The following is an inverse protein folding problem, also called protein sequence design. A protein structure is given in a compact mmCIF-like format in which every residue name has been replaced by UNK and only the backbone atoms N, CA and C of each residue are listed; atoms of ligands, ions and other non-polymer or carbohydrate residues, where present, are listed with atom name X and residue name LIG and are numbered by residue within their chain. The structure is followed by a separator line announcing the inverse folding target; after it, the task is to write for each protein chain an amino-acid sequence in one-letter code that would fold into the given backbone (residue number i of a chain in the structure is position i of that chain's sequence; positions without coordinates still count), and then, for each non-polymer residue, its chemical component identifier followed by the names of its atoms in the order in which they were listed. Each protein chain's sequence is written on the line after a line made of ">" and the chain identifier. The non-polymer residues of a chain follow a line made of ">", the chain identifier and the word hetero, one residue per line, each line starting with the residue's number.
data_IF_480681730329
#
_entry.id   IF_480681730329
#
_cell.length_a   1.000
_cell.length_b   1.000
_cell.length_c   1.000
_cell.angle_alpha   90.00
_cell.angle_beta   90.00
_cell.angle_gamma   90.00
#
_symmetry.space_group_name_H-M   'P 1'
#
loop_
_entity.id
_entity.type
_entity.pdbx_description
1 polymer ?
#
# COMPACT_ATOMS: atom_id res chain seq x y z
N UNK A 1 43.50 -9.36 -29.43
CA UNK A 1 42.59 -10.10 -29.35
C UNK A 1 42.77 -11.08 -29.94
N UNK A 2 41.95 -12.44 -29.21
CA UNK A 2 42.39 -13.78 -29.96
C UNK A 2 41.33 -14.46 -31.40
N UNK A 3 41.66 -15.07 -31.90
CA UNK A 3 40.77 -15.20 -32.98
C UNK A 3 39.39 -15.82 -32.48
N UNK A 4 38.96 -16.17 -31.41
CA UNK A 4 37.70 -16.55 -30.67
C UNK A 4 36.86 -15.54 -30.16
N UNK A 5 38.07 -14.35 -29.55
CA UNK A 5 37.38 -13.15 -29.36
C UNK A 5 36.54 -12.20 -30.86
N UNK A 6 37.45 -12.52 -31.74
CA UNK A 6 36.90 -11.46 -32.74
C UNK A 6 35.68 -12.34 -33.71
N UNK A 7 35.74 -13.95 -33.53
CA UNK A 7 34.36 -14.92 -33.70
C UNK A 7 33.22 -14.36 -32.77
N UNK A 8 33.48 -14.23 -31.85
CA UNK A 8 32.38 -13.87 -30.99
C UNK A 8 31.91 -12.46 -31.06
N UNK A 9 32.57 -11.24 -31.51
CA UNK A 9 31.99 -10.01 -32.05
C UNK A 9 31.67 -10.01 -33.14
N UNK A 10 31.77 -11.14 -34.07
CA UNK A 10 31.21 -10.76 -35.45
C UNK A 10 29.69 -11.44 -35.50
N UNK A 11 30.07 -12.94 -33.98
CA UNK A 11 28.41 -13.36 -34.23
C UNK A 11 27.69 -12.35 -32.95
N UNK A 12 27.92 -11.61 -32.12
CA UNK A 12 27.08 -10.56 -31.75
C UNK A 12 26.45 -9.27 -32.64
N UNK A 13 27.48 -8.99 -33.66
CA UNK A 13 26.78 -8.05 -34.86
C UNK A 13 26.11 -8.70 -35.43
N UNK A 14 26.01 -9.75 -36.10
CA UNK A 14 25.16 -10.37 -37.01
C UNK A 14 23.85 -10.63 -35.86
N UNK A 15 23.53 -10.98 -34.72
CA UNK A 15 22.60 -11.18 -34.08
C UNK A 15 22.50 -9.39 -33.94
N UNK A 16 23.05 -9.07 -33.71
CA UNK A 16 22.35 -7.72 -33.48
C UNK A 16 22.05 -6.78 -34.87
N UNK A 17 22.50 -7.15 -35.91
CA UNK A 17 22.02 -6.77 -37.26
C UNK A 17 21.22 -7.40 -37.48
N UNK A 18 20.59 -8.10 -37.02
CA UNK A 18 19.44 -9.38 -37.50
C UNK A 18 18.34 -9.02 -36.63
N UNK A 19 18.38 -8.47 -35.67
CA UNK A 19 17.23 -7.81 -34.66
C UNK A 19 17.19 -6.07 -34.84
N UNK A 20 17.93 -5.43 -35.58
CA UNK A 20 17.52 -4.42 -36.10
C UNK A 20 17.06 -4.44 -37.21
N UNK A 21 17.44 -5.20 -38.41
CA UNK A 21 16.67 -5.18 -39.66
C UNK A 21 15.39 -5.61 -39.45
N UNK A 22 15.60 -6.59 -38.42
CA UNK A 22 13.44 -6.93 -38.14
C UNK A 22 12.83 -6.18 -37.89
N UNK A 23 13.22 -5.09 -36.63
CA UNK A 23 12.78 -3.85 -36.03
C UNK A 23 12.51 -2.21 -37.23
N UNK A 24 12.95 -2.61 -38.19
CA UNK A 24 12.84 -1.59 -39.56
C UNK A 24 12.18 -2.03 -40.73
N UNK A 25 12.40 -3.04 -40.95
CA UNK A 25 11.93 -4.24 -42.33
C UNK A 25 10.07 -3.67 -42.10
N UNK A 26 9.92 -3.04 -41.10
CA UNK A 26 8.30 -2.95 -41.28
C UNK A 26 7.11 -4.09 -41.25
N UNK A 27 8.08 -4.93 -41.29
CA UNK A 27 7.00 -6.86 -41.15
C UNK A 27 6.72 -7.33 -39.47
N UNK A 28 6.65 -5.90 -38.67
CA UNK A 28 5.97 -6.03 -37.22
C UNK A 28 3.97 -6.10 -37.75
N UNK A 29 3.55 -6.78 -37.34
CA UNK A 29 2.04 -6.72 -37.63
C UNK A 29 1.66 -5.31 -37.04
N UNK A 30 1.12 -4.67 -37.67
CA UNK A 30 0.60 -3.53 -37.17
C UNK A 30 -0.02 -4.12 -36.23
N UNK A 31 -0.23 -3.13 -35.12
CA UNK A 31 -0.84 -3.59 -33.78
C UNK A 31 -2.09 -2.06 -33.76
N UNK A 32 -2.05 -1.60 -35.37
CA UNK A 32 -2.90 -0.43 -35.21
C UNK A 32 -4.78 -0.32 -35.97
N UNK A 33 -5.45 -0.58 -35.22
CA UNK A 33 -6.41 -0.62 -35.00
C UNK A 33 -7.09 0.59 -36.14
N UNK A 34 -7.33 0.15 -37.94
CA UNK A 34 -7.45 0.65 -38.63
C UNK A 34 -8.92 1.36 -38.70
N UNK A 35 -8.23 2.56 -37.72
CA UNK A 35 -10.09 3.97 -37.96
C UNK A 35 -10.09 4.24 -39.14
N UNK A 36 -9.41 4.04 -41.25
CA UNK A 36 -10.24 3.83 -41.78
C UNK A 36 -11.14 3.06 -42.17
N UNK A 37 -12.47 3.19 -41.61
CA UNK A 37 -13.84 3.07 -42.22
C UNK A 37 -13.69 3.56 -43.42
N UNK A 38 -13.80 2.10 -44.60
CA UNK A 38 -14.37 2.26 -45.42
C UNK A 38 -15.27 2.86 -45.66
N UNK A 39 -15.91 4.62 -46.35
CA UNK A 39 -17.15 4.39 -46.68
C UNK A 39 -17.12 3.65 -48.04
N UNK A 40 -18.12 2.32 -47.91
CA UNK A 40 -18.82 2.12 -48.50
C UNK A 40 -20.45 2.48 -48.68
N UNK A 41 -20.84 2.81 -49.23
CA UNK A 41 -22.14 3.51 -49.74
C UNK A 41 -23.23 2.89 -48.75
N UNK A 42 -23.50 3.12 -48.01
CA UNK A 42 -24.89 3.30 -47.32
C UNK A 42 -26.11 3.80 -47.79
N UNK A 43 -26.89 2.97 -48.59
CA UNK A 43 -28.13 2.80 -48.92
C UNK A 43 -29.40 3.02 -47.82
N UNK A 44 -29.57 4.54 -47.73
CA UNK A 44 -30.51 4.23 -46.33
C UNK A 44 -31.51 3.73 -46.86
N UNK A 45 -31.56 2.55 -46.33
CA UNK A 45 -32.82 1.25 -46.29
C UNK A 45 -33.37 0.54 -44.74
N UNK A 46 -33.85 1.20 -44.76
CA UNK A 46 -34.73 0.40 -43.48
C UNK A 46 -34.68 0.39 -41.94
N UNK A 47 -35.30 0.85 -41.69
CA UNK A 47 -35.38 0.79 -39.73
C UNK A 47 -36.05 -0.14 -39.56
N UNK A 48 -35.17 -1.23 -39.35
CA UNK A 48 -35.80 -2.71 -38.69
C UNK A 48 -34.63 -3.32 -37.73
N UNK A 49 -33.86 -2.99 -36.58
CA UNK A 49 -33.30 -3.51 -35.80
C UNK A 49 -33.04 -2.79 -34.40
N UNK A 50 -34.18 -2.32 -33.60
CA UNK A 50 -34.22 -1.76 -32.53
C UNK A 50 -34.41 -2.63 -31.58
N UNK A 51 -33.36 -3.37 -31.32
CA UNK A 51 -32.49 -4.53 -30.61
C UNK A 51 -31.28 -4.85 -30.24
N UNK A 52 -30.53 -3.51 -30.90
CA UNK A 52 -29.25 -3.64 -30.01
C UNK A 52 -29.51 -3.22 -28.97
N UNK A 53 -29.37 -3.56 -28.01
CA UNK A 53 -29.08 -3.17 -26.17
C UNK A 53 -27.67 -2.63 -25.89
N UNK A 54 -28.15 -1.24 -25.41
CA UNK A 54 -26.77 -0.41 -24.85
C UNK A 54 -26.19 -1.39 -24.08
N UNK A 55 -25.27 -2.53 -24.47
CA UNK A 55 -24.57 -2.79 -23.06
C UNK A 55 -24.03 -1.81 -22.74
N UNK A 56 -24.08 -0.86 -21.32
CA UNK A 56 -23.08 -0.34 -20.82
C UNK A 56 -21.68 -0.92 -21.13
N UNK A 57 -20.82 0.21 -21.34
CA UNK A 57 -19.73 -0.08 -21.36
C UNK A 57 -18.98 -0.75 -19.92
N UNK A 58 -18.54 -1.50 -20.28
CA UNK A 58 -17.65 -2.23 -18.99
C UNK A 58 -16.29 -1.71 -18.68
N UNK A 59 -16.89 -1.19 -17.57
CA UNK A 59 -15.73 -0.16 -17.12
C UNK A 59 -14.72 -1.08 -16.46
N UNK A 60 -14.02 -1.58 -17.14
CA UNK A 60 -13.11 -2.21 -16.85
C UNK A 60 -12.24 -1.50 -15.23
N UNK A 61 -11.89 -2.01 -14.38
CA UNK A 61 -10.97 -1.43 -13.24
C UNK A 61 -9.87 -1.13 -13.69
N UNK A 62 -9.30 0.14 -13.65
CA UNK A 62 -7.53 0.36 -13.62
C UNK A 62 -6.83 -0.41 -13.01
N UNK A 63 -5.75 -0.22 -13.54
CA UNK A 63 -4.39 -0.79 -13.02
C UNK A 63 -4.06 -0.77 -11.62
N UNK A 64 -4.40 0.53 -11.12
CA UNK A 64 -4.37 0.50 -9.19
C UNK A 64 -5.80 -0.09 -8.69
N UNK A 65 -7.03 0.10 -8.95
CA UNK A 65 -7.82 -0.85 -8.69
C UNK A 65 -8.20 -2.43 -8.36
N UNK A 66 -7.12 -2.82 -9.83
CA UNK A 66 -7.19 -3.99 -9.84
C UNK A 66 -5.79 -4.93 -8.50
N UNK A 67 -4.84 -4.06 -8.60
CA UNK A 67 -3.79 -4.08 -7.64
C UNK A 67 -4.14 -4.01 -5.88
N UNK A 68 -5.28 -2.80 -5.74
CA UNK A 68 -5.78 -2.86 -4.96
C UNK A 68 -6.71 -3.99 -3.89
N UNK A 69 -7.81 -4.41 -5.34
CA UNK A 69 -8.49 -5.52 -4.73
C UNK A 69 -7.51 -6.97 -4.44
N UNK A 70 -6.51 -6.95 -5.10
CA UNK A 70 -5.48 -8.35 -5.04
C UNK A 70 -5.22 -7.75 -3.92
N UNK A 71 -4.76 -6.53 -3.32
CA UNK A 71 -4.07 -6.49 -1.96
C UNK A 71 -5.46 -7.29 -0.66
N UNK A 72 -6.50 -6.48 -0.86
CA UNK A 72 -7.11 -6.68 0.16
C UNK A 72 -7.58 -8.00 0.00
N UNK A 73 -8.14 -8.68 -1.00
CA UNK A 73 -8.03 -10.11 -1.02
C UNK A 73 -6.80 -10.57 -0.24
N UNK A 74 -5.47 -10.79 -0.61
CA UNK A 74 -4.80 -11.39 0.30
C UNK A 74 -4.41 -11.01 1.79
N UNK A 75 -4.87 -9.82 2.52
CA UNK A 75 -5.10 -9.63 3.45
C UNK A 75 -5.63 -10.25 4.28
N UNK A 76 -7.55 -10.67 3.93
CA UNK A 76 -8.32 -11.36 4.01
C UNK A 76 -7.68 -12.80 4.50
N UNK A 77 -7.02 -13.05 3.02
CA UNK A 77 -6.63 -14.57 3.30
C UNK A 77 -5.34 -14.49 4.81
N UNK A 78 -4.96 -13.74 4.87
CA UNK A 78 -3.50 -13.39 5.74
C UNK A 78 -2.44 -13.92 5.30
N UNK A 79 -2.52 -13.49 3.54
CA UNK A 79 -1.56 -13.86 2.92
C UNK A 79 -0.56 -12.13 2.81
N UNK A 80 0.12 -12.04 4.15
CA UNK A 80 1.15 -10.96 3.91
C UNK A 80 1.69 -10.63 3.00
N UNK A 81 2.69 -11.61 2.45
CA UNK A 81 4.19 -11.55 1.46
C UNK A 81 3.38 -11.15 -0.20
N UNK A 82 1.72 -12.02 0.07
CA UNK A 82 1.19 -11.58 -1.91
C UNK A 82 0.97 -9.98 -1.15
N UNK A 83 0.08 -9.84 -0.33
CA UNK A 83 -0.50 -8.17 -0.17
C UNK A 83 0.81 -7.28 0.16
N UNK A 84 1.64 -7.27 0.60
CA UNK A 84 2.80 -6.82 0.25
C UNK A 84 3.22 -6.32 -1.17
N UNK A 85 3.34 -7.22 -2.17
CA UNK A 85 3.81 -7.19 -3.91
C UNK A 85 2.94 -6.35 -4.04
N UNK A 86 1.57 -6.51 -4.00
CA UNK A 86 0.15 -5.94 -4.88
C UNK A 86 0.07 -4.22 -4.32
N UNK A 87 0.52 -3.87 -2.93
CA UNK A 87 0.64 -2.60 -2.34
C UNK A 87 1.99 -2.28 -2.77
N UNK A 88 2.86 -2.82 -3.41
CA UNK A 88 4.23 -2.09 -3.25
C UNK A 88 3.66 -1.91 -4.85
N UNK A 89 3.26 -2.68 -6.13
CA UNK A 89 3.08 -2.31 -7.35
C UNK A 89 1.87 -1.14 -7.33
N UNK A 90 0.94 -1.21 -6.31
CA UNK A 90 -0.11 0.05 -6.47
C UNK A 90 0.86 0.91 -6.18
N UNK A 91 2.04 1.34 -5.33
CA UNK A 91 2.47 2.55 -4.97
C UNK A 91 3.50 3.22 -5.94
N UNK A 92 4.06 2.19 -6.89
CA UNK A 92 4.27 2.45 -8.24
C UNK A 92 3.41 3.27 -9.18
N UNK A 93 2.28 3.23 -9.22
CA UNK A 93 1.02 3.42 -9.78
C UNK A 93 0.98 5.06 -9.54
N UNK A 94 0.48 4.46 -7.82
CA UNK A 94 -0.02 6.05 -7.01
C UNK A 94 1.16 6.19 -6.18
N UNK A 95 2.09 6.58 -5.68
CA UNK A 95 3.05 6.57 -5.29
C UNK A 95 2.32 7.39 -3.28
N UNK A 96 2.03 8.81 -3.19
CA UNK A 96 1.17 9.28 -2.16
C UNK A 96 -0.37 9.11 -1.98
N UNK A 97 -0.35 7.69 -2.63
CA UNK A 97 -2.03 7.90 -2.05
C UNK A 97 -1.99 7.32 -0.47
N UNK A 98 -2.76 8.00 1.00
CA UNK A 98 -2.14 7.65 1.86
C UNK A 98 -2.92 6.34 2.15
N UNK A 99 -3.99 6.47 1.71
CA UNK A 99 -4.64 4.81 2.60
C UNK A 99 -3.68 3.72 1.71
N UNK A 100 -3.37 3.55 0.75
CA UNK A 100 -2.45 2.73 0.11
C UNK A 100 -1.26 2.40 1.03
N UNK A 101 -0.58 3.41 1.73
CA UNK A 101 0.64 3.57 2.36
C UNK A 101 0.31 3.17 3.42
N UNK A 102 -1.22 3.16 4.19
CA UNK A 102 -1.84 2.68 5.16
C UNK A 102 -2.12 1.51 5.19
N UNK A 103 -2.59 0.69 4.28
CA UNK A 103 -2.53 -0.55 4.27
C UNK A 103 -1.15 -1.41 3.76
N UNK A 104 -0.07 -0.53 3.09
CA UNK A 104 1.25 -1.27 3.31
C UNK A 104 1.73 -1.15 4.56
N UNK A 105 1.98 -0.06 5.38
CA UNK A 105 2.74 -0.27 6.72
C UNK A 105 1.38 -1.24 7.77
N UNK A 106 0.40 -1.13 7.50
CA UNK A 106 -0.24 -2.46 7.88
C UNK A 106 0.16 -3.66 7.70
N UNK A 107 0.56 -4.60 6.81
CA UNK A 107 1.15 -5.50 6.24
C UNK A 107 2.05 -5.58 6.52
N UNK A 108 3.00 -4.68 6.86
CA UNK A 108 4.60 -4.64 6.62
C UNK A 108 4.55 -4.82 8.63
N UNK A 109 3.83 -4.58 9.23
CA UNK A 109 3.19 -4.79 10.68
C UNK A 109 3.20 -6.12 11.22
N UNK A 110 2.44 -6.64 9.98
CA UNK A 110 1.79 -7.71 10.25
C UNK A 110 3.25 -9.09 9.69
N UNK A 111 3.95 -8.68 9.33
CA UNK A 111 5.33 -9.12 8.79
C UNK A 111 6.83 -8.87 9.94
N UNK A 112 5.93 -8.77 10.68
CA UNK A 112 7.47 -7.79 11.85
C UNK A 112 8.38 -6.66 11.00
N UNK A 113 8.08 -6.38 9.99
CA UNK A 113 9.26 -5.33 9.45
C UNK A 113 8.94 -4.19 9.68
N UNK A 114 9.01 -4.08 11.30
CA UNK A 114 9.11 -2.67 12.07
C UNK A 114 9.73 -1.11 11.44
N UNK A 115 11.10 -1.64 10.64
CA UNK A 115 11.95 -0.75 9.98
C UNK A 115 10.76 0.07 9.28
N UNK A 116 10.57 -0.96 7.95
CA UNK A 116 10.03 -0.55 6.52
C UNK A 116 8.53 -0.07 6.76
N UNK A 117 8.37 -0.34 8.17
CA UNK A 117 6.81 -0.24 8.43
C UNK A 117 6.74 1.26 9.11
N UNK A 118 8.05 1.79 9.79
CA UNK A 118 8.22 3.28 10.47
C UNK A 118 8.69 4.07 9.17
N UNK A 119 9.08 3.98 8.14
CA UNK A 119 9.37 4.54 6.85
C UNK A 119 8.43 4.95 6.33
N UNK A 120 7.05 4.02 6.03
CA UNK A 120 5.96 4.22 5.43
C UNK A 120 5.67 5.19 6.17
N UNK A 121 4.84 5.23 7.41
CA UNK A 121 4.04 5.99 8.18
C UNK A 121 4.76 7.58 8.72
N UNK A 122 6.50 7.56 8.67
CA UNK A 122 6.65 8.52 8.18
C UNK A 122 6.45 9.40 6.98
N UNK A 123 6.87 8.81 5.85
CA UNK A 123 5.99 9.25 5.01
C UNK A 123 3.85 9.75 5.17
N UNK A 124 3.58 8.94 5.77
CA UNK A 124 2.39 9.80 5.99
C UNK A 124 2.00 10.75 6.99
N UNK A 125 2.99 11.10 7.49
CA UNK A 125 2.73 12.10 8.40
C UNK A 125 3.43 13.40 7.63
N UNK A 126 4.16 13.40 7.01
CA UNK A 126 4.75 14.18 5.89
C UNK A 126 3.59 14.63 4.78
N UNK A 127 2.85 13.87 4.57
CA UNK A 127 1.51 14.44 3.21
C UNK A 127 0.42 14.49 4.70
N UNK A 128 0.04 14.49 5.43
CA UNK A 128 -0.57 14.37 6.24
C UNK A 128 -0.36 14.81 7.80
N UNK A 129 0.03 15.73 8.23
CA UNK A 129 0.54 16.00 9.67
C UNK A 129 -0.83 15.98 10.60
N UNK A 130 -2.16 16.33 10.10
CA UNK A 130 -3.22 15.90 11.37
C UNK A 130 -3.85 14.61 11.65
N UNK A 131 -2.95 13.26 11.03
CA UNK A 131 -3.37 11.89 11.44
C UNK A 131 -2.93 11.35 12.37
N UNK A 132 -3.56 11.40 13.71
CA UNK A 132 -3.56 10.78 14.74
C UNK A 132 -3.27 9.40 14.29
N UNK A 133 -3.98 8.84 14.02
CA UNK A 133 -3.92 7.58 13.68
C UNK A 133 -2.16 7.07 13.20
N UNK A 134 -1.46 7.37 12.22
CA UNK A 134 -0.13 7.20 11.46
C UNK A 134 0.87 7.56 12.89
N UNK A 135 0.46 8.80 13.22
CA UNK A 135 1.30 8.91 15.06
C UNK A 135 1.44 7.87 16.03
N UNK A 136 0.31 7.24 16.13
CA UNK A 136 0.10 6.38 16.85
C UNK A 136 0.69 5.55 16.64
N UNK A 137 0.53 4.55 15.20
CA UNK A 137 1.01 3.31 14.49
C UNK A 137 2.69 3.71 14.71
N UNK A 138 2.67 4.81 14.34
CA UNK A 138 4.71 4.66 14.13
C UNK A 138 5.07 5.00 15.53
N UNK A 139 4.36 5.55 16.88
CA UNK A 139 4.75 5.69 18.15
C UNK A 139 5.19 3.96 18.35
N UNK A 140 4.08 3.03 17.85
CA UNK A 140 4.30 1.55 18.09
C UNK A 140 5.59 0.96 17.43
N UNK A 141 5.49 1.28 16.23
CA UNK A 141 6.80 0.99 15.15
C UNK A 141 8.41 1.25 15.88
N UNK A 142 8.29 2.70 16.79
CA UNK A 142 9.48 2.93 17.07
C UNK A 142 9.34 2.43 18.74
N UNK A 143 8.47 1.70 19.20
CA UNK A 143 8.62 0.87 20.29
C UNK A 143 9.20 -0.59 20.35
N UNK A 144 8.39 -1.51 19.32
CA UNK A 144 8.78 -2.64 18.46
C UNK A 144 10.32 -2.30 18.66
N UNK A 145 10.79 -1.55 17.99
CA UNK A 145 12.02 -1.39 17.49
C UNK A 145 13.31 -0.73 18.79
N UNK A 146 12.51 -0.59 20.20
CA UNK A 146 13.00 -0.15 21.29
C UNK A 146 13.65 0.99 21.45
N UNK A 147 13.28 1.83 20.63
CA UNK A 147 13.38 3.59 20.29
C UNK A 147 12.41 3.92 21.33
N UNK A 148 13.00 3.65 22.56
CA UNK A 148 11.62 3.96 23.61
C UNK A 148 11.57 5.80 23.58
N UNK A 149 12.14 6.60 23.87
CA UNK A 149 11.88 8.01 23.48
C UNK A 149 11.01 8.31 22.18
N UNK A 150 11.72 8.25 21.24
CA UNK A 150 10.87 8.37 20.28
C UNK A 150 9.16 8.04 20.26
N UNK A 151 9.31 6.94 20.83
CA UNK A 151 8.02 6.03 21.25
C UNK A 151 6.91 7.01 21.71
N UNK A 152 7.48 7.14 22.82
CA UNK A 152 6.53 8.64 23.76
C UNK A 152 6.56 9.65 23.34
N UNK A 153 7.56 10.16 22.59
CA UNK A 153 7.04 11.45 21.69
C UNK A 153 6.08 11.37 20.58
N UNK A 154 5.58 10.19 19.78
CA UNK A 154 4.74 10.51 18.95
C UNK A 154 4.16 10.07 19.96
N UNK A 155 3.43 8.72 20.60
CA UNK A 155 2.30 8.80 21.86
C UNK A 155 1.51 10.26 22.06
N UNK A 156 2.25 11.08 22.69
CA UNK A 156 2.14 12.65 22.90
C UNK A 156 1.66 13.10 21.65
N UNK A 157 2.20 13.09 20.91
CA UNK A 157 1.71 13.75 19.47
C UNK A 157 -0.22 13.50 19.38
N UNK A 158 0.10 11.71 19.15
CA UNK A 158 -1.49 11.29 18.66
C UNK A 158 -2.37 11.61 19.35
N UNK A 159 -2.17 11.56 21.17
CA UNK A 159 -2.62 12.19 22.01
C UNK A 159 -3.24 13.72 22.10
N UNK A 160 -2.49 14.28 21.93
CA UNK A 160 -2.71 15.82 21.10
C UNK A 160 -3.40 16.09 20.10
N UNK A 161 -3.22 15.72 19.33
CA UNK A 161 -4.16 15.78 18.38
C UNK A 161 -5.72 14.83 18.18
N UNK A 162 -5.54 13.83 18.78
CA UNK A 162 -6.97 13.16 19.29
C UNK A 162 -7.25 12.62 20.46
N UNK A 163 -7.59 13.72 22.01
CA UNK A 163 -7.54 13.35 23.31
C UNK A 163 -8.47 12.57 23.81
N UNK A 164 -9.89 12.50 22.81
CA UNK A 164 -11.12 11.60 23.31
C UNK A 164 -10.95 10.40 22.87
N UNK A 165 -9.67 10.11 21.72
CA UNK A 165 -9.71 8.45 21.24
C UNK A 165 -8.77 7.58 22.25
N UNK A 166 -10.06 6.26 22.77
CA UNK A 166 -9.22 5.96 23.70
C UNK A 166 -8.21 4.82 23.47
N UNK A 167 -8.19 4.85 22.17
CA UNK A 167 -6.77 3.35 21.63
C UNK A 167 -5.20 4.35 21.99
N UNK A 168 -5.48 5.63 21.79
CA UNK A 168 -4.09 6.06 21.62
C UNK A 168 -3.53 5.72 23.45
N UNK A 169 -3.95 6.50 24.28
CA UNK A 169 -4.03 6.06 25.68
C UNK A 169 -3.26 4.99 25.95
N UNK A 170 -4.26 3.73 25.26
CA UNK A 170 -4.28 1.84 25.70
C UNK A 170 -2.56 1.80 24.62
N UNK A 171 -2.80 2.37 23.56
CA UNK A 171 -1.34 2.28 23.19
C UNK A 171 0.14 2.68 23.82
N UNK A 172 -0.31 3.85 24.67
CA UNK A 172 0.85 4.57 24.87
C UNK A 172 1.19 4.05 26.31
N UNK A 173 -0.28 3.04 27.09
CA UNK A 173 0.07 2.50 28.37
C UNK A 173 0.75 1.43 27.57
N UNK A 174 0.90 0.31 26.77
CA UNK A 174 1.63 -0.29 26.33
C UNK A 174 3.22 -0.48 26.12
N UNK A 175 3.23 1.13 25.67
CA UNK A 175 4.60 1.33 25.70
C UNK A 175 5.64 1.30 27.19
N UNK A 176 4.68 2.49 27.92
CA UNK A 176 4.95 2.42 29.06
C UNK A 176 5.31 1.01 29.87
N UNK A 177 4.21 0.63 29.82
CA UNK A 177 4.40 -1.00 30.30
C UNK A 177 5.60 -1.68 30.14
N UNK A 178 5.63 -1.71 28.60
CA UNK A 178 7.16 -2.41 28.10
C UNK A 178 8.19 -2.02 28.49
N UNK A 179 8.42 -0.14 28.56
CA UNK A 179 9.20 0.06 29.36
C UNK A 179 9.36 -0.16 31.34
N UNK A 180 8.43 -0.73 31.77
CA UNK A 180 8.62 -1.10 33.24
C UNK A 180 8.14 0.10 34.23
N UNK A 181 7.22 1.53 33.36
CA UNK A 181 7.28 2.43 33.61
C UNK A 181 5.60 2.09 34.22
N UNK A 182 5.41 1.83 35.25
CA UNK A 182 3.75 0.59 35.43
C UNK A 182 3.19 1.91 36.44
N UNK A 183 3.81 2.30 36.86
CA UNK A 183 2.74 3.50 37.26
C UNK A 183 2.32 4.62 36.45
N UNK A 184 2.93 5.16 36.16
CA UNK A 184 2.25 5.63 34.27
C UNK A 184 1.39 5.27 33.24
N UNK A 185 2.03 3.34 33.09
CA UNK A 185 1.18 2.84 32.46
C UNK A 185 -0.39 2.78 32.58
N UNK A 186 -0.29 2.50 34.24
CA UNK A 186 -1.75 2.12 35.05
C UNK A 186 -2.59 3.59 34.77
N UNK A 187 -2.29 4.42 34.76
CA UNK A 187 -2.62 6.26 34.86
C UNK A 187 -3.25 6.17 33.61
N UNK A 188 -2.57 5.59 32.41
CA UNK A 188 -3.09 5.77 31.05
C UNK A 188 -3.75 5.23 30.72
N UNK A 189 -3.83 3.59 31.39
CA UNK A 189 -4.84 2.18 31.06
C UNK A 189 -6.25 2.84 31.90
N UNK A 190 -6.32 3.61 32.85
CA UNK A 190 -7.12 4.18 33.62
C UNK A 190 -8.16 4.82 32.32
N UNK A 191 -7.20 5.95 31.71
CA UNK A 191 -7.67 6.66 30.67
C UNK A 191 -8.21 6.22 29.71
N UNK A 192 -7.93 5.55 29.50
CA UNK A 192 -8.19 4.97 27.89
C UNK A 192 -9.38 4.35 28.29
N UNK A 193 -9.53 3.21 29.79
CA UNK A 193 -10.87 2.66 30.11
C UNK A 193 -11.78 3.82 30.43
N UNK A 194 -11.32 4.60 31.00
CA UNK A 194 -12.37 5.57 31.15
C UNK A 194 -13.16 6.39 29.72
N UNK A 195 -12.64 6.78 28.72
CA UNK A 195 -12.84 6.80 27.89
C UNK A 195 -13.75 5.90 26.71
N UNK A 196 -13.39 4.77 26.58
CA UNK A 196 -14.23 3.14 26.54
C UNK A 196 -13.88 2.42 27.36
N UNK A 197 -15.17 2.01 27.93
CA UNK A 197 -15.45 1.14 29.18
C UNK A 197 -15.40 -0.25 28.36
N UNK A 198 -15.50 -0.52 27.40
CA UNK A 198 -15.70 -1.40 26.45
C UNK A 198 -14.29 -2.46 26.22
N UNK A 199 -13.04 -1.64 26.44
CA UNK A 199 -11.83 -1.49 26.41
C UNK A 199 -11.07 -3.14 27.74
N UNK A 200 -12.23 -4.32 27.05
CA UNK A 200 -11.66 -5.20 28.23
C UNK A 200 -10.48 -5.57 28.28
N UNK A 201 -9.29 -5.11 27.39
CA UNK A 201 -8.02 -5.40 27.55
C UNK A 201 -7.51 -4.09 28.59
N UNK A 202 -7.50 -2.78 28.73
CA UNK A 202 -7.45 -2.20 29.39
C UNK A 202 -8.04 -1.76 30.24
N UNK A 203 -9.21 -2.72 30.94
CA UNK A 203 -9.14 -3.20 32.44
C UNK A 203 -8.66 -4.50 32.85
N UNK A 204 -8.51 -5.43 32.21
CA UNK A 204 -7.31 -6.56 32.52
C UNK A 204 -6.30 -5.54 32.96
N UNK A 205 -5.83 -4.79 32.11
CA UNK A 205 -4.45 -4.16 32.56
C UNK A 205 -4.49 -3.30 34.71
N UNK A 206 -5.56 -3.02 34.27
CA UNK A 206 -5.66 -1.80 35.35
C UNK A 206 -5.92 -3.38 36.67
N UNK A 207 -6.38 -4.06 36.38
CA UNK A 207 -6.35 -4.85 37.40
C UNK A 207 -5.28 -5.83 37.89
N UNK A 208 -4.61 -6.41 36.67
CA UNK A 208 -3.15 -6.82 36.93
C UNK A 208 -2.25 -5.81 37.46
N UNK A 209 -2.37 -4.35 37.73
CA UNK A 209 -1.25 -3.25 38.30
C UNK A 209 -1.85 -3.02 39.18
N UNK A 210 -3.05 -2.80 39.64
CA UNK A 210 -3.34 -2.44 41.10
C UNK A 210 -3.48 -3.29 41.83
#
# INVERSE_FOLDING_TARGET
>A
MTIFQFLLLLLTLSIFYSFFRQLFSGDYPKRGVDFEAKREDEQIGSISNIGKSFQRPVVRPSRFEELISLADEAIEKKDFDEAKKALQSALIVEKNNTETLGKYGFVLIQLKEYEEAKDVYEDIIKIDKDDDMAYAILANCYNKLSLKTQAITYHKISIKLDDEYAPHYFNYANTLYDMKNLEEALSMYKKAYKLDNSLDEAKKMIEMLS
#
